data_IF_278808971315
#
_entry.id   IF_278808971315
#
_cell.length_a   1.000
_cell.length_b   1.000
_cell.length_c   1.000
_cell.angle_alpha   90.00
_cell.angle_beta   90.00
_cell.angle_gamma   90.00
#
_symmetry.space_group_name_H-M   'P 1'
#
loop_
_entity.id
_entity.type
_entity.pdbx_description
1 polymer ?
#
# COMPACT_ATOMS: atom_id res chain seq x y z
N UNK A 1 18.88 16.51 -6.66
CA UNK A 1 18.90 15.74 -5.55
C UNK A 1 17.94 14.62 -5.91
N UNK A 2 18.57 13.33 -6.22
CA UNK A 2 17.37 12.11 -5.94
C UNK A 2 16.97 11.95 -4.59
N UNK A 3 15.58 11.40 -4.58
CA UNK A 3 15.05 11.04 -3.16
C UNK A 3 15.79 9.68 -2.97
N UNK A 4 16.37 9.59 -2.35
CA UNK A 4 17.03 8.16 -1.34
C UNK A 4 16.05 7.70 -1.23
N UNK A 5 14.98 6.66 -2.32
CA UNK A 5 14.37 5.67 -1.82
C UNK A 5 14.89 4.26 -1.68
N UNK A 6 14.43 3.96 -0.43
CA UNK A 6 14.44 2.81 0.30
C UNK A 6 13.47 2.14 0.13
N UNK A 7 13.08 0.56 -0.10
CA UNK A 7 11.85 -0.23 -0.47
C UNK A 7 12.47 -1.00 0.71
N UNK A 8 11.52 -1.26 1.54
CA UNK A 8 11.06 -2.77 2.86
C UNK A 8 10.67 -3.84 2.25
N UNK A 9 11.23 -4.74 2.73
CA UNK A 9 10.14 -6.24 2.44
C UNK A 9 10.67 -7.28 2.89
N UNK A 10 9.41 -7.76 4.14
CA UNK A 10 10.02 -8.76 5.41
C UNK A 10 11.19 -8.27 5.73
N UNK A 11 12.77 -8.80 5.99
CA UNK A 11 13.83 -8.78 6.24
C UNK A 11 14.51 -7.85 5.34
N UNK A 12 14.19 -7.66 4.45
CA UNK A 12 15.23 -7.05 3.09
C UNK A 12 15.26 -5.52 2.98
N UNK A 13 15.61 -5.11 3.19
CA UNK A 13 16.21 -3.55 2.64
C UNK A 13 16.76 -3.38 1.36
N UNK A 14 16.15 -2.24 0.52
CA UNK A 14 16.90 -2.48 -1.05
C UNK A 14 16.65 -0.62 -1.06
N UNK A 15 18.45 -0.74 -1.15
CA UNK A 15 18.52 0.97 -1.40
C UNK A 15 19.96 0.71 -2.46
N UNK A 16 20.01 2.05 -3.21
CA UNK A 16 20.97 1.66 -4.11
C UNK A 16 21.27 0.73 -4.81
N UNK A 17 20.54 0.05 -5.45
CA UNK A 17 21.59 -1.70 -6.08
C UNK A 17 21.57 -2.44 -5.04
N UNK A 18 21.58 -1.76 -4.14
CA UNK A 18 22.49 -3.15 -3.57
C UNK A 18 20.74 -3.96 -2.42
N UNK A 19 20.92 -4.83 -2.15
CA UNK A 19 20.09 -5.80 -0.82
C UNK A 19 20.91 -6.30 0.69
N UNK A 20 20.03 -5.19 1.36
CA UNK A 20 20.36 -5.94 2.79
C UNK A 20 19.53 -6.53 3.98
N UNK A 21 20.06 -7.02 4.91
CA UNK A 21 19.38 -8.06 5.57
C UNK A 21 18.69 -6.91 6.36
N UNK A 22 17.51 -7.02 7.12
CA UNK A 22 17.12 -6.01 8.08
C UNK A 22 17.41 -6.00 9.74
N UNK A 23 18.55 -5.65 9.82
CA UNK A 23 19.07 -4.99 11.40
C UNK A 23 19.61 -4.44 11.44
N UNK A 24 19.65 -3.61 13.29
CA UNK A 24 20.49 -3.28 13.58
C UNK A 24 21.89 -2.48 13.09
N UNK A 25 22.60 -3.78 13.09
CA UNK A 25 24.35 -4.01 12.14
C UNK A 25 23.89 -3.38 11.10
N UNK A 26 23.19 -4.15 10.19
CA UNK A 26 22.68 -3.35 8.64
C UNK A 26 22.91 -2.49 8.48
N UNK A 27 21.92 -1.70 9.26
CA UNK A 27 21.22 -0.55 8.89
C UNK A 27 22.39 0.83 9.78
N UNK A 28 23.45 0.66 10.67
CA UNK A 28 24.59 1.26 10.63
C UNK A 28 25.66 1.35 9.90
N UNK A 29 25.48 -0.06 9.31
CA UNK A 29 26.57 -0.02 8.09
C UNK A 29 26.36 0.64 6.60
N UNK A 30 25.07 1.12 6.22
CA UNK A 30 24.47 1.58 5.53
C UNK A 30 24.63 3.17 5.70
N UNK A 31 25.46 3.88 4.70
CA UNK A 31 25.54 5.63 4.22
C UNK A 31 23.77 5.50 4.05
N UNK A 32 22.62 6.25 4.53
CA UNK A 32 21.69 6.65 4.21
C UNK A 32 21.66 7.81 4.45
N UNK A 33 20.94 8.59 3.29
CA UNK A 33 21.04 10.29 3.26
C UNK A 33 20.12 10.18 3.68
N UNK A 34 20.41 11.99 4.08
CA UNK A 34 19.46 12.65 5.23
C UNK A 34 17.97 13.10 4.56
N UNK A 35 17.81 13.08 3.31
CA UNK A 35 16.18 12.82 3.16
C UNK A 35 15.85 12.07 2.38
N UNK A 36 15.07 10.93 2.70
CA UNK A 36 14.46 9.66 2.83
C UNK A 36 13.32 9.69 2.19
N UNK A 37 13.06 8.56 1.35
CA UNK A 37 11.66 8.24 1.02
C UNK A 37 11.60 6.03 1.13
N UNK A 38 10.55 6.64 1.84
CA UNK A 38 10.40 4.75 2.48
C UNK A 38 9.69 4.11 1.53
N UNK A 39 9.48 3.43 1.29
CA UNK A 39 8.28 2.14 0.69
C UNK A 39 7.99 1.18 1.32
N UNK A 40 7.07 0.66 1.49
CA UNK A 40 6.75 -0.29 2.27
C UNK A 40 6.22 -1.70 0.92
N UNK A 41 6.75 -2.82 0.88
CA UNK A 41 6.47 -3.61 0.46
C UNK A 41 5.95 -4.64 0.81
N UNK A 42 5.28 -5.94 0.48
CA UNK A 42 4.81 -7.30 0.57
C UNK A 42 4.21 -7.24 2.50
N UNK A 43 3.69 -6.10 2.70
CA UNK A 43 2.86 -5.62 3.83
C UNK A 43 0.88 -5.62 3.22
N UNK A 44 0.03 -5.77 4.22
CA UNK A 44 -1.23 -4.99 3.90
C UNK A 44 -1.74 -4.39 4.28
N UNK A 45 -1.90 -3.26 3.37
CA UNK A 45 -2.46 -2.19 3.85
C UNK A 45 -4.17 -2.14 4.02
N UNK A 46 -4.36 -2.09 5.35
CA UNK A 46 -5.75 -2.34 6.48
C UNK A 46 -6.19 -1.04 6.19
N UNK A 47 -7.92 -0.78 6.03
CA UNK A 47 -8.11 0.62 5.96
C UNK A 47 -9.79 0.26 7.18
N UNK A 48 -9.78 1.12 7.41
CA UNK A 48 -11.27 0.97 8.65
C UNK A 48 -11.86 2.55 8.01
N UNK A 49 -13.17 2.47 7.65
CA UNK A 49 -14.02 3.59 7.41
C UNK A 49 -15.13 3.98 8.94
N UNK A 50 -14.84 5.35 9.03
CA UNK A 50 -16.07 5.78 10.38
C UNK A 50 -16.74 6.84 9.91
N UNK A 51 -18.16 6.41 10.07
CA UNK A 51 -18.70 7.97 9.54
C UNK A 51 -18.90 8.74 10.76
N UNK A 52 -18.54 10.38 10.70
CA UNK A 52 -18.62 11.60 12.13
C UNK A 52 -19.67 12.09 11.57
N UNK A 53 -20.29 12.43 12.59
CA UNK A 53 -21.36 13.37 12.44
C UNK A 53 -20.46 14.86 12.12
N UNK A 54 -21.27 15.27 11.14
CA UNK A 54 -20.41 16.56 9.90
C UNK A 54 -20.16 18.16 10.94
N UNK A 55 -20.51 17.86 11.95
CA UNK A 55 -20.91 19.24 12.56
C UNK A 55 -19.42 19.55 14.01
N UNK A 56 -19.03 18.18 14.31
CA UNK A 56 -17.94 18.16 15.13
C UNK A 56 -16.63 18.04 14.73
N UNK A 57 -15.91 18.91 15.24
CA UNK A 57 -14.12 18.57 14.82
C UNK A 57 -13.74 18.07 15.15
N UNK A 58 -13.36 16.77 14.91
CA UNK A 58 -12.52 15.18 15.76
C UNK A 58 -11.65 15.65 16.16
N UNK A 59 -11.40 15.55 17.58
CA UNK A 59 -9.90 16.01 17.97
C UNK A 59 -9.32 14.97 17.70
N UNK A 60 -7.95 14.89 18.01
CA UNK A 60 -7.10 14.08 17.66
C UNK A 60 -6.80 12.86 18.53
N UNK A 61 -7.36 13.12 19.47
CA UNK A 61 -7.53 12.07 21.03
C UNK A 61 -8.37 11.34 20.47
N UNK A 62 -9.47 11.79 19.61
CA UNK A 62 -11.00 10.85 19.28
C UNK A 62 -10.35 9.69 18.34
N UNK A 63 -9.13 10.27 17.44
CA UNK A 63 -8.73 9.80 16.08
C UNK A 63 -7.87 8.55 16.69
N UNK A 64 -7.20 8.81 18.46
CA UNK A 64 -6.21 8.03 18.59
C UNK A 64 -6.85 6.39 19.26
N UNK A 65 -8.12 6.98 20.17
CA UNK A 65 -8.99 6.04 20.64
C UNK A 65 -9.71 5.22 19.77
N UNK A 66 -9.97 5.65 18.35
CA UNK A 66 -10.59 4.74 17.11
C UNK A 66 -9.68 4.03 16.68
N UNK A 67 -8.43 4.07 16.96
CA UNK A 67 -7.26 3.99 16.15
C UNK A 67 -7.19 2.44 16.87
N UNK A 68 -7.04 2.73 18.17
CA UNK A 68 -6.51 1.99 19.53
C UNK A 68 -7.83 0.74 19.42
N UNK A 69 -9.30 1.31 19.75
CA UNK A 69 -9.76 0.33 19.28
C UNK A 69 -10.24 -0.39 17.92
N UNK A 70 -9.68 -0.01 16.37
CA UNK A 70 -9.82 -0.69 15.93
C UNK A 70 -8.52 -1.64 15.01
N UNK A 71 -7.37 -1.36 15.67
CA UNK A 71 -5.90 -2.05 15.48
C UNK A 71 -4.83 -2.33 17.02
N UNK A 72 -5.81 -2.18 18.08
CA UNK A 72 -5.04 -2.22 19.27
C UNK A 72 -3.70 -1.43 19.24
N UNK A 73 -2.70 -1.39 20.44
CA UNK A 73 -1.49 -0.15 20.93
C UNK A 73 -0.58 -1.27 20.44
N UNK A 74 -0.15 -1.74 19.07
CA UNK A 74 0.79 -2.01 18.79
C UNK A 74 1.65 -1.16 18.61
N UNK A 75 3.17 -1.05 18.79
CA UNK A 75 4.00 -0.19 18.09
C UNK A 75 4.43 -0.73 16.61
N UNK A 76 4.56 -1.74 16.45
CA UNK A 76 4.39 -1.95 14.97
C UNK A 76 3.70 -1.60 13.57
N UNK A 77 2.54 -1.06 14.13
CA UNK A 77 1.61 -0.55 13.10
C UNK A 77 1.69 0.88 12.48
N UNK A 78 2.21 1.47 11.65
CA UNK A 78 2.18 3.29 11.00
C UNK A 78 0.25 3.23 10.63
N UNK A 79 0.46 4.15 11.29
CA UNK A 79 -1.01 5.19 10.63
C UNK A 79 -1.41 5.88 9.80
N UNK A 80 -1.72 6.18 9.47
CA UNK A 80 -2.49 7.50 8.45
C UNK A 80 -3.58 7.71 8.66
N UNK A 81 -4.31 8.69 8.33
CA UNK A 81 -6.11 9.34 8.51
C UNK A 81 -6.31 10.29 7.17
N UNK A 82 -7.31 10.16 6.50
CA UNK A 82 -7.93 11.35 5.58
C UNK A 82 -9.17 11.64 5.92
N UNK A 83 -9.79 12.59 6.39
CA UNK A 83 -10.87 13.44 6.89
C UNK A 83 -11.84 13.43 5.19
N UNK A 84 -12.40 12.86 5.00
CA UNK A 84 -13.63 13.03 3.98
C UNK A 84 -14.86 14.12 4.37
N UNK A 85 -14.64 15.39 4.35
CA UNK A 85 -15.79 16.69 4.68
C UNK A 85 -16.85 16.07 4.61
N UNK A 86 -16.77 16.24 2.75
CA UNK A 86 -18.79 16.31 2.22
C UNK A 86 -19.10 15.03 2.57
N UNK A 87 -18.22 13.56 2.99
CA UNK A 87 -19.40 12.71 3.41
C UNK A 87 -19.63 12.90 4.72
N UNK A 88 -18.60 13.02 5.66
CA UNK A 88 -18.46 13.38 7.57
C UNK A 88 -17.83 11.88 7.79
N UNK A 89 -16.91 11.63 6.77
CA UNK A 89 -15.92 10.32 6.82
C UNK A 89 -14.50 9.88 6.94
N UNK A 90 -14.31 9.55 8.16
CA UNK A 90 -12.66 9.30 8.65
C UNK A 90 -12.23 8.37 7.94
N UNK A 91 -11.23 8.19 7.09
CA UNK A 91 -10.34 6.52 6.42
C UNK A 91 -9.20 6.59 7.54
N UNK A 92 -9.47 5.54 7.57
CA UNK A 92 -7.86 5.04 8.87
C UNK A 92 -7.16 4.16 7.87
N UNK A 93 -5.50 4.34 7.69
CA UNK A 93 -5.10 3.39 6.98
C UNK A 93 -4.15 2.87 7.69
N UNK A 94 -3.39 1.91 8.09
CA UNK A 94 -2.95 1.24 8.85
C UNK A 94 -2.03 -0.04 8.02
N UNK A 95 -0.47 -0.12 8.43
CA UNK A 95 0.20 -0.60 7.76
C UNK A 95 1.47 -1.30 8.64
N UNK A 96 2.15 -2.52 8.57
CA UNK A 96 2.82 -2.73 9.57
C UNK A 96 4.74 -2.82 9.24
N UNK A 97 5.30 -2.71 10.22
CA UNK A 97 6.63 -2.57 9.68
C UNK A 97 7.00 -0.57 10.54
N UNK A 98 6.12 -0.82 11.94
CA UNK A 98 6.51 0.52 12.43
C UNK A 98 8.12 0.41 13.45
N UNK A 99 7.87 -0.63 13.41
CA UNK A 99 9.45 -0.69 14.85
C UNK A 99 10.57 -0.74 13.56
N UNK A 100 10.87 -1.28 11.69
CA UNK A 100 11.54 -1.21 10.96
C UNK A 100 11.83 0.57 10.43
N UNK A 101 10.72 1.74 10.60
CA UNK A 101 10.48 2.70 10.13
C UNK A 101 11.09 3.31 11.14
N UNK A 102 10.76 3.21 12.54
CA UNK A 102 11.57 3.56 13.66
C UNK A 102 12.96 4.10 13.60
N UNK A 103 14.01 2.81 12.96
CA UNK A 103 15.13 2.59 13.07
C UNK A 103 15.84 3.04 11.38
N UNK A 104 15.16 3.66 10.65
CA UNK A 104 14.84 4.68 9.58
C UNK A 104 14.66 5.72 9.48
N UNK A 105 14.33 6.26 10.92
CA UNK A 105 14.03 7.69 11.34
C UNK A 105 15.31 7.90 11.58
N UNK A 106 16.55 7.83 12.43
CA UNK A 106 17.42 7.99 12.92
C UNK A 106 18.57 8.63 11.78
N UNK A 107 18.79 9.94 12.19
CA UNK A 107 19.77 10.75 11.66
C UNK A 107 19.06 11.04 10.21
N UNK A 108 17.79 11.12 10.09
CA UNK A 108 16.94 11.86 8.57
C UNK A 108 16.64 13.05 9.27
N UNK A 109 17.03 13.67 7.94
CA UNK A 109 16.57 15.12 8.25
C UNK A 109 14.93 15.86 7.80
N UNK A 110 14.47 14.83 6.90
CA UNK A 110 13.38 14.00 6.40
C UNK A 110 12.87 12.64 6.05
N UNK A 111 11.71 12.22 6.54
CA UNK A 111 11.13 10.51 5.89
C UNK A 111 10.00 10.79 5.80
N UNK A 112 9.90 10.35 4.09
CA UNK A 112 8.75 9.59 3.80
C UNK A 112 8.17 8.54 4.03
N UNK A 113 6.90 7.89 4.30
CA UNK A 113 6.87 6.51 3.98
C UNK A 113 5.80 6.84 3.64
N UNK A 114 5.48 5.87 2.50
CA UNK A 114 4.07 5.19 1.92
C UNK A 114 4.18 3.96 1.68
N UNK A 115 3.40 2.35 1.77
CA UNK A 115 3.17 1.70 1.50
C UNK A 115 2.73 1.75 0.19
N UNK A 116 3.39 0.58 -0.77
CA UNK A 116 3.35 0.53 -2.23
C UNK A 116 2.14 0.44 -2.70
N UNK A 117 1.20 0.34 -2.14
CA UNK A 117 -0.26 0.19 -3.18
C UNK A 117 -1.02 1.91 -2.44
N UNK A 118 -0.43 2.75 -1.45
CA UNK A 118 -0.52 3.92 -1.76
C UNK A 118 0.16 4.89 -2.60
N UNK A 119 1.34 4.22 -2.95
CA UNK A 119 2.22 4.71 -4.39
C UNK A 119 1.79 4.55 -5.65
N UNK A 120 1.46 3.48 -5.81
CA UNK A 120 0.33 3.19 -6.94
C UNK A 120 -0.86 3.77 -7.13
N UNK A 121 -1.94 3.81 -6.18
CA UNK A 121 -2.87 4.31 -6.06
C UNK A 121 -2.55 5.73 -6.51
N UNK A 122 -1.99 6.20 -6.04
CA UNK A 122 -1.82 7.87 -6.04
C UNK A 122 -1.36 8.14 -7.58
N UNK A 123 -0.68 7.21 -8.36
CA UNK A 123 -0.15 7.54 -10.03
C UNK A 123 -1.20 7.24 -10.59
N UNK A 124 -1.68 5.73 -10.26
CA UNK A 124 -2.76 5.50 -11.04
C UNK A 124 -4.00 5.67 -11.36
N UNK A 125 -4.54 6.09 -9.95
CA UNK A 125 -6.13 6.90 -10.14
C UNK A 125 -6.34 8.50 -10.82
N UNK A 126 -5.03 8.50 -11.33
CA UNK A 126 -4.45 9.89 -12.31
C UNK A 126 -4.90 9.46 -13.78
N UNK A 127 -4.77 7.92 -14.00
CA UNK A 127 -5.09 7.35 -15.63
C UNK A 127 -6.07 6.89 -15.75
N UNK A 128 -7.36 6.56 -14.66
CA UNK A 128 -8.54 6.28 -14.50
C UNK A 128 -9.77 6.97 -14.09
N UNK A 129 -11.04 7.02 -15.07
CA UNK A 129 -11.82 8.01 -14.91
C UNK A 129 -12.96 7.72 -13.80
N UNK A 130 -12.94 6.20 -13.83
CA UNK A 130 -13.91 5.27 -12.57
C UNK A 130 -13.34 6.48 -11.80
N UNK A 131 -15.05 6.46 -10.94
CA UNK A 131 -14.82 6.71 -9.44
C UNK A 131 -14.85 5.17 -8.47
N UNK A 132 -14.95 4.24 -8.81
CA UNK A 132 -15.01 3.08 -8.14
C UNK A 132 -14.33 1.87 -9.61
N UNK A 133 -13.33 1.58 -8.75
CA UNK A 133 -12.65 0.36 -9.30
C UNK A 133 -11.92 -0.64 -9.06
N UNK A 134 -11.25 -1.48 -9.45
CA UNK A 134 -10.26 -2.40 -8.72
C UNK A 134 -8.91 -2.72 -9.47
N UNK A 135 -8.00 -3.15 -9.12
CA UNK A 135 -6.74 -3.55 -9.28
C UNK A 135 -5.84 -4.43 -8.99
N UNK A 136 -5.26 -5.22 -9.26
CA UNK A 136 -4.41 -6.53 -9.90
C UNK A 136 -3.02 -6.41 -10.28
N UNK A 137 -2.34 -6.17 -9.70
CA UNK A 137 -0.81 -5.82 -10.34
C UNK A 137 0.09 -6.19 -9.04
N UNK A 138 1.26 -7.10 -9.99
CA UNK A 138 2.78 -7.37 -9.20
C UNK A 138 3.71 -6.28 -9.36
N UNK A 139 4.46 -6.81 -7.91
CA UNK A 139 5.86 -5.89 -7.54
C UNK A 139 7.25 -6.82 -6.98
N UNK A 140 7.71 -6.92 -7.78
CA UNK A 140 8.70 -7.64 -7.57
C UNK A 140 8.26 -9.06 -6.76
N UNK A 141 8.79 -9.86 -5.74
CA UNK A 141 7.90 -10.74 -5.37
C UNK A 141 6.56 -10.96 -4.64
N UNK A 142 5.66 -10.46 -5.17
CA UNK A 142 4.44 -10.13 -4.33
C UNK A 142 3.12 -9.68 -5.45
N UNK A 143 1.75 -9.73 -5.46
CA UNK A 143 0.86 -9.48 -5.71
C UNK A 143 -0.04 -8.77 -4.95
N UNK A 144 -0.83 -7.81 -5.39
CA UNK A 144 -1.18 -6.91 -4.80
C UNK A 144 -2.49 -6.81 -5.33
N UNK A 145 -3.54 -6.35 -4.37
CA UNK A 145 -5.45 -6.15 -4.68
C UNK A 145 -5.04 -4.68 -4.03
N UNK A 146 -5.58 -3.81 -4.91
CA UNK A 146 -6.11 -2.65 -4.17
C UNK A 146 -7.62 -2.52 -4.73
N UNK A 147 -8.93 -2.29 -3.74
CA UNK A 147 -10.47 -1.30 -4.24
C UNK A 147 -10.48 -0.38 -4.25
N UNK A 148 -10.39 0.69 -5.08
CA UNK A 148 -11.00 2.20 -4.94
C UNK A 148 -12.19 2.39 -4.74
N UNK A 149 -12.66 3.31 -4.07
CA UNK A 149 -13.97 4.44 -3.62
C UNK A 149 -13.82 5.86 -3.37
N UNK A 150 -14.15 6.02 -5.00
CA UNK A 150 -13.78 7.71 -5.10
C UNK A 150 -12.44 7.64 -5.05
N UNK A 151 -11.91 8.42 -4.31
CA UNK A 151 -10.67 8.88 -3.85
C UNK A 151 -9.75 8.19 -2.82
N UNK A 152 -10.25 7.43 -2.25
CA UNK A 152 -9.71 6.22 -1.40
C UNK A 152 -9.34 4.96 -1.67
N UNK A 153 -8.67 4.51 -0.79
CA UNK A 153 -8.54 2.77 -1.34
C UNK A 153 -9.75 2.57 -0.31
N UNK A 154 -10.46 1.64 -0.18
CA UNK A 154 -10.84 0.94 0.46
C UNK A 154 -11.32 -0.54 1.11
N UNK A 155 -10.37 -0.96 0.42
CA UNK A 155 -9.89 -2.15 0.56
C UNK A 155 -8.69 -2.52 -0.16
N UNK A 156 -7.68 -3.49 0.31
CA UNK A 156 -6.24 -3.39 0.24
C UNK A 156 -5.69 -5.10 0.72
N UNK A 157 -4.94 -5.88 -0.26
CA UNK A 157 -4.32 -6.96 0.30
C UNK A 157 -3.28 -7.56 -0.46
N UNK A 158 -2.46 -8.29 -0.03
CA UNK A 158 -0.99 -8.72 -0.53
C UNK A 158 -0.93 -10.39 -0.37
N UNK A 159 -0.35 -11.00 -1.49
CA UNK A 159 0.67 -12.16 -1.14
C UNK A 159 1.46 -12.14 -1.76
N UNK A 160 2.35 -13.03 -1.40
CA UNK A 160 3.42 -13.43 -2.01
C UNK A 160 3.19 -15.17 -2.66
N UNK A 161 2.57 -15.54 -3.05
CA UNK A 161 1.90 -16.75 -3.85
C UNK A 161 0.47 -16.21 -4.95
N UNK A 162 0.72 -17.08 -6.14
CA UNK A 162 -0.31 -16.37 -6.96
C UNK A 162 -1.43 -16.95 -6.62
N UNK A 163 -1.38 -18.22 -6.79
CA UNK A 163 -2.41 -19.30 -6.14
C UNK A 163 -3.27 -18.66 -5.10
N UNK A 164 -2.68 -18.31 -3.94
CA UNK A 164 -3.28 -17.78 -2.77
C UNK A 164 -3.69 -16.67 -3.17
N UNK A 165 -3.03 -15.92 -3.60
CA UNK A 165 -3.30 -14.45 -4.25
C UNK A 165 -4.99 -14.44 -5.00
N UNK A 166 -5.31 -15.43 -6.10
CA UNK A 166 -6.14 -15.20 -6.74
C UNK A 166 -7.52 -16.08 -5.64
N UNK A 167 -7.51 -17.34 -4.97
CA UNK A 167 -7.96 -17.49 -4.08
C UNK A 167 -8.67 -16.29 -3.01
N UNK A 168 -7.62 -15.72 -2.78
CA UNK A 168 -8.26 -14.68 -1.49
C UNK A 168 -9.16 -13.66 -2.27
N UNK A 169 -8.78 -12.99 -4.10
CA UNK A 169 -9.38 -12.32 -4.82
C UNK A 169 -10.71 -12.91 -5.32
N UNK A 170 -10.79 -14.46 -4.99
CA UNK A 170 -12.29 -14.93 -6.01
C UNK A 170 -13.26 -14.93 -4.64
N UNK A 171 -12.68 -15.38 -3.27
CA UNK A 171 -13.13 -15.06 -1.62
C UNK A 171 -14.43 -13.48 -1.55
N UNK A 172 -13.90 -12.74 -2.64
CA UNK A 172 -14.09 -11.15 -2.22
C UNK A 172 -16.06 -10.84 -2.73
N UNK A 173 -16.95 -10.75 -1.96
CA UNK A 173 -18.35 -9.91 -2.55
C UNK A 173 -17.82 -9.25 -3.49
N UNK A 174 -18.39 -8.99 -4.66
CA UNK A 174 -17.49 -7.66 -5.26
C UNK A 174 -19.16 -7.10 -5.86
N UNK A 175 -19.00 -5.88 -6.20
CA UNK A 175 -20.18 -5.71 -7.24
C UNK A 175 -20.10 -5.46 -8.67
N UNK A 176 -21.42 -5.97 -9.14
CA UNK A 176 -21.76 -6.14 -10.26
C UNK A 176 -21.18 -5.12 -11.30
N UNK A 177 -20.52 -5.39 -12.54
CA UNK A 177 -19.69 -4.46 -13.87
C UNK A 177 -18.53 -3.49 -12.87
N UNK A 178 -18.17 -3.84 -11.79
CA UNK A 178 -17.10 -2.89 -11.32
C UNK A 178 -15.50 -3.46 -11.89
N UNK A 179 -15.53 -1.92 -12.76
CA UNK A 179 -14.11 -2.24 -13.87
C UNK A 179 -13.00 -2.73 -13.08
N UNK A 180 -12.01 -3.96 -13.24
CA UNK A 180 -11.21 -4.42 -12.78
C UNK A 180 -9.99 -4.03 -13.90
N UNK A 181 -8.78 -3.68 -13.44
CA UNK A 181 -7.61 -3.24 -14.42
C UNK A 181 -6.94 -4.57 -13.68
N UNK A 182 -6.00 -5.19 -14.48
CA UNK A 182 -5.24 -6.43 -14.12
C UNK A 182 -3.98 -6.17 -15.21
N UNK A 183 -2.44 -6.81 -14.48
CA UNK A 183 -1.41 -7.51 -15.25
C UNK A 183 -2.07 -8.79 -16.33
N UNK A 184 -1.61 -8.68 -17.39
CA UNK A 184 -1.68 -9.93 -18.04
C UNK A 184 -1.59 -11.08 -17.41
N UNK A 185 -0.13 -11.32 -16.79
CA UNK A 185 0.14 -12.41 -16.35
C UNK A 185 -0.33 -13.07 -15.16
N UNK A 186 -0.84 -12.39 -14.41
CA UNK A 186 -1.66 -12.08 -13.11
C UNK A 186 -3.14 -12.83 -14.10
N UNK A 187 -3.74 -12.31 -15.39
CA UNK A 187 -5.20 -12.55 -15.46
C UNK A 187 -5.17 -13.99 -16.41
N UNK A 188 -4.04 -14.43 -16.61
CA UNK A 188 -4.36 -15.86 -17.77
C UNK A 188 -4.27 -17.24 -16.16
N UNK A 189 -4.20 -16.56 -15.19
CA UNK A 189 -4.43 -17.36 -13.95
C UNK A 189 -5.68 -17.76 -13.51
N UNK A 190 -6.59 -16.79 -13.74
CA UNK A 190 -8.01 -17.11 -13.63
C UNK A 190 -8.72 -17.95 -14.02
N UNK A 191 -9.67 -18.81 -13.55
CA UNK A 191 -11.05 -19.23 -14.14
C UNK A 191 -11.56 -18.83 -15.58
N UNK A 192 -11.47 -19.84 -16.53
CA UNK A 192 -12.20 -19.37 -18.27
C UNK A 192 -13.50 -18.81 -17.39
N UNK A 193 -13.78 -17.57 -18.03
CA UNK A 193 -15.11 -16.77 -17.76
C UNK A 193 -15.57 -15.95 -16.60
N UNK A 194 -14.51 -16.17 -15.93
CA UNK A 194 -14.73 -15.66 -14.53
C UNK A 194 -14.93 -14.20 -14.21
N UNK A 195 -14.43 -12.91 -15.16
CA UNK A 195 -14.53 -11.75 -15.99
C UNK A 195 -13.61 -11.53 -16.80
N UNK A 196 -14.37 -10.26 -17.31
CA UNK A 196 -13.97 -9.18 -18.19
C UNK A 196 -12.87 -8.35 -17.18
N UNK A 197 -11.75 -8.71 -17.60
CA UNK A 197 -10.59 -7.83 -16.87
C UNK A 197 -10.68 -6.94 -18.02
N UNK A 198 -9.70 -5.50 -17.81
CA UNK A 198 -9.08 -4.67 -18.84
C UNK A 198 -7.34 -5.04 -18.11
N UNK A 199 -6.86 -5.43 -18.98
CA UNK A 199 -5.06 -5.53 -18.89
C UNK A 199 -4.92 -4.35 -19.09
N UNK A 200 -3.57 -4.52 -18.47
CA UNK A 200 -2.57 -2.86 -18.16
C UNK A 200 -1.16 -3.50 -18.25
N UNK A 201 -0.26 -2.28 -18.63
CA UNK A 201 0.61 -2.65 -17.84
C UNK A 201 1.55 -1.41 -16.54
N UNK A 202 1.48 -2.56 -15.97
CA UNK A 202 1.49 -1.17 -14.87
C UNK A 202 3.32 -1.07 -14.73
N UNK A 203 4.37 -1.18 -15.05
CA UNK A 203 5.84 -1.09 -14.89
C UNK A 203 5.95 0.34 -14.71
N UNK A 204 5.34 1.27 -16.05
CA UNK A 204 5.18 2.70 -16.26
C UNK A 204 4.82 2.76 -14.44
N UNK A 205 3.54 2.63 -14.24
CA UNK A 205 3.33 3.65 -12.36
C UNK A 205 3.93 3.21 -12.04
N UNK A 206 4.64 2.36 -11.24
CA UNK A 206 5.95 2.02 -10.41
C UNK A 206 6.98 2.36 -10.76
N UNK A 207 7.39 2.97 -11.76
CA UNK A 207 8.66 3.58 -12.28
C UNK A 207 9.82 2.48 -12.64
N UNK A 208 9.31 1.46 -12.05
CA UNK A 208 10.14 0.08 -12.25
C UNK A 208 10.46 -0.33 -13.70
N UNK A 209 11.51 0.23 -14.11
CA UNK A 209 12.57 -0.53 -15.45
C UNK A 209 12.20 -2.16 -15.12
N UNK A 210 11.54 -2.57 -15.80
CA UNK A 210 11.47 -4.36 -15.56
C UNK A 210 12.85 -4.61 -15.23
N UNK A 211 12.79 -5.10 -14.56
CA UNK A 211 14.09 -6.16 -14.19
C UNK A 211 13.44 -7.06 -13.92
N UNK A 212 13.45 -7.63 -15.03
CA UNK A 212 13.42 -9.60 -15.17
C UNK A 212 14.65 -9.76 -14.87
N UNK A 213 14.83 -10.94 -14.27
CA UNK A 213 15.96 -11.61 -14.56
C UNK A 213 15.61 -12.98 -14.85
#
# INVERSE_FOLDING_TARGET
MENNLIEICNEKIFYKNNTYKFSLESLRGIKLGKKRKVVILGEDLYTKKIKLNKRVKVKEEEIQNVIERAFGSSEDFLFHYEFSRRKGELIIYAVKGGMKIRELCQGAASIKVEPIQIYFFNKFRKKVREKKWETLFSYKDSYYYISCNEKFISRSFVDNNLSRFIEKYLELEREENLKTYIEEEISKEFPEGYNSFIIKEFGEVLNAKKVYK
#
